data_IF_484684492918
#
_entry.id   IF_484684492918
#
_cell.length_a   1.000
_cell.length_b   1.000
_cell.length_c   1.000
_cell.angle_alpha   90.00
_cell.angle_beta   90.00
_cell.angle_gamma   90.00
#
_symmetry.space_group_name_H-M   'P 1'
#
loop_
_entity.id
_entity.type
_entity.pdbx_description
1 polymer ?
#
# COMPACT_ATOMS: atom_id res chain seq x y z
N UNK A 1 5.98 8.18 11.96
CA UNK A 1 5.24 8.66 11.39
C UNK A 1 3.81 8.55 12.05
N UNK A 2 2.62 10.02 12.11
CA UNK A 2 1.69 9.98 12.64
C UNK A 2 1.07 9.67 11.44
N UNK A 3 -0.90 9.91 11.64
CA UNK A 3 -1.21 9.03 10.85
C UNK A 3 -1.31 10.20 9.57
N UNK A 4 -1.94 11.33 10.23
CA UNK A 4 -1.65 12.83 9.46
C UNK A 4 -0.59 12.75 8.72
N UNK A 5 0.71 12.54 8.93
CA UNK A 5 2.12 12.59 8.00
C UNK A 5 2.10 11.29 6.92
N UNK A 6 1.64 10.30 7.52
CA UNK A 6 1.26 9.01 6.18
C UNK A 6 0.61 9.50 5.40
N UNK A 7 -0.43 10.11 5.39
CA UNK A 7 -1.44 10.39 4.67
C UNK A 7 -0.86 11.84 3.73
N UNK A 8 -0.08 12.46 3.81
CA UNK A 8 0.53 13.33 3.09
C UNK A 8 1.34 12.97 2.35
N UNK A 9 2.54 12.08 2.98
CA UNK A 9 3.22 11.64 2.20
C UNK A 9 2.71 10.72 1.09
N UNK A 10 1.46 10.30 1.51
CA UNK A 10 0.41 9.44 0.17
C UNK A 10 0.48 10.10 -1.17
N UNK A 11 -0.55 11.16 -0.26
CA UNK A 11 -0.82 12.22 -1.08
C UNK A 11 0.25 13.08 -2.10
N UNK A 12 1.14 13.06 -2.13
CA UNK A 12 2.14 14.09 -2.50
C UNK A 12 2.73 12.87 -3.47
N UNK A 13 2.63 11.53 -3.68
CA UNK A 13 3.39 10.48 -4.42
C UNK A 13 2.18 10.86 -5.73
N UNK A 14 3.33 11.03 -6.60
CA UNK A 14 2.84 11.06 -8.21
C UNK A 14 1.80 10.04 -8.97
N UNK A 15 1.98 8.66 -8.05
CA UNK A 15 1.54 7.47 -9.21
C UNK A 15 -0.06 7.28 -7.75
N UNK A 16 -1.03 7.23 -8.51
CA UNK A 16 -2.29 6.61 -8.22
C UNK A 16 -1.87 5.38 -7.36
N UNK A 17 -0.54 4.36 -7.61
CA UNK A 17 -0.77 3.25 -7.05
C UNK A 17 0.61 3.57 -6.16
N UNK A 18 0.91 2.57 -5.06
CA UNK A 18 2.36 2.23 -4.21
C UNK A 18 2.67 0.68 -4.42
N UNK A 19 4.11 0.96 -3.99
CA UNK A 19 4.88 -0.26 -3.97
C UNK A 19 4.09 -1.06 -2.31
N UNK A 20 4.82 -2.59 -2.51
CA UNK A 20 4.49 -3.62 -1.47
C UNK A 20 5.63 -2.17 0.04
N UNK A 21 7.08 -2.09 -0.84
CA UNK A 21 7.75 -0.88 0.38
C UNK A 21 7.04 0.37 1.14
N UNK A 22 6.72 1.00 -0.12
CA UNK A 22 5.72 2.14 0.40
C UNK A 22 4.59 1.38 1.43
N UNK A 23 3.87 0.63 1.12
CA UNK A 23 2.38 -0.40 1.80
C UNK A 23 3.14 -0.26 3.34
N UNK A 24 4.13 -0.61 3.45
CA UNK A 24 5.19 -1.48 4.84
C UNK A 24 5.50 -0.15 5.87
N UNK A 25 5.51 0.80 4.86
CA UNK A 25 6.30 1.89 5.63
C UNK A 25 4.97 2.83 5.94
N UNK A 26 3.97 2.63 5.54
CA UNK A 26 2.82 3.19 5.94
C UNK A 26 1.66 2.67 7.11
N UNK A 27 2.02 1.38 7.05
CA UNK A 27 0.92 0.46 7.42
C UNK A 27 1.79 -0.60 7.99
N UNK A 28 2.74 -0.55 8.38
CA UNK A 28 3.68 -1.34 8.94
C UNK A 28 3.61 -2.57 8.46
N UNK A 29 4.79 -3.49 8.53
CA UNK A 29 4.92 -4.79 8.71
C UNK A 29 5.78 -4.98 7.66
N UNK A 30 6.06 -6.08 6.34
CA UNK A 30 7.24 -6.05 5.60
C UNK A 30 6.60 -6.53 3.94
N UNK A 31 7.57 -5.73 2.96
CA UNK A 31 7.08 -5.68 1.80
C UNK A 31 6.71 -7.09 1.31
N UNK A 32 7.82 -8.09 1.81
CA UNK A 32 7.41 -9.45 1.22
C UNK A 32 6.58 -9.92 1.59
N UNK A 33 6.03 -9.80 2.81
CA UNK A 33 4.41 -10.13 3.19
C UNK A 33 3.74 -9.84 2.56
N UNK A 34 3.19 -8.62 1.92
CA UNK A 34 2.42 -8.01 1.23
C UNK A 34 2.15 -9.15 -0.03
N UNK A 35 3.44 -8.89 -0.97
CA UNK A 35 3.55 -9.49 -2.30
C UNK A 35 3.20 -11.37 -1.67
N UNK A 36 3.16 -11.99 -0.32
CA UNK A 36 2.91 -12.85 -0.28
C UNK A 36 1.53 -13.08 0.03
N UNK A 37 0.53 -12.15 1.00
CA UNK A 37 -0.77 -12.07 0.98
C UNK A 37 -1.29 -11.61 -0.29
N UNK A 38 -0.73 -10.78 -1.44
CA UNK A 38 -1.30 -10.99 -2.55
C UNK A 38 -1.21 -12.04 -3.53
N UNK A 39 -0.18 -13.07 -3.41
CA UNK A 39 0.05 -14.33 -4.49
C UNK A 39 -1.04 -15.04 -3.56
N UNK A 40 -0.95 -14.69 -2.38
CA UNK A 40 -2.21 -16.08 -1.89
C UNK A 40 -3.82 -15.72 -1.89
N UNK A 41 -3.71 -14.56 -2.36
CA UNK A 41 -5.77 -13.86 -2.22
C UNK A 41 -6.02 -13.30 -0.70
N UNK A 42 -5.12 -12.97 -0.20
CA UNK A 42 -5.45 -12.56 1.50
C UNK A 42 -5.14 -11.66 1.44
N UNK A 43 -4.87 -9.95 0.62
CA UNK A 43 -4.47 -8.76 0.84
C UNK A 43 -5.85 -8.23 0.58
N UNK A 44 -6.49 -7.69 1.49
CA UNK A 44 -8.04 -6.54 1.51
C UNK A 44 -8.17 -5.67 0.63
N UNK A 45 -7.15 -5.31 0.25
CA UNK A 45 -7.16 -3.93 -0.01
C UNK A 45 -6.48 -3.64 -1.47
N UNK A 46 -7.19 -3.56 -2.64
CA UNK A 46 -7.52 -3.54 -4.01
C UNK A 46 -6.03 -3.16 -4.60
N UNK A 47 -5.61 -4.25 -5.03
CA UNK A 47 -4.41 -4.13 -5.93
C UNK A 47 -4.28 -5.02 -7.06
N UNK A 48 -3.14 -4.24 -7.78
CA UNK A 48 -2.96 -5.47 -9.40
C UNK A 48 -1.66 -5.92 -9.43
N UNK A 49 -1.52 -6.78 -10.56
CA UNK A 49 -0.05 -6.99 -10.69
C UNK A 49 0.45 -6.45 -11.99
N UNK A 50 1.87 -5.96 -12.14
CA UNK A 50 2.42 -5.23 -12.69
C UNK A 50 3.68 -6.07 -13.38
N UNK A 51 3.30 -7.12 -14.15
CA UNK A 51 4.50 -8.14 -14.13
C UNK A 51 4.55 -8.81 -12.61
N UNK A 52 5.67 -8.80 -12.56
CA UNK A 52 5.98 -9.07 -11.83
C UNK A 52 5.87 -8.25 -10.10
N UNK A 53 5.52 -7.20 -10.31
CA UNK A 53 5.35 -6.09 -9.26
C UNK A 53 3.82 -5.62 -8.50
N UNK A 54 3.70 -6.43 -7.80
CA UNK A 54 2.65 -5.64 -7.27
C UNK A 54 2.34 -4.25 -7.24
N UNK A 55 1.10 -4.11 -7.40
CA UNK A 55 0.73 -2.32 -7.15
C UNK A 55 -0.04 -2.44 -6.36
N UNK A 56 -0.01 -1.66 -5.33
CA UNK A 56 -1.61 -1.41 -4.50
C UNK A 56 -2.43 0.09 -4.55
N UNK A 57 -3.77 0.08 -4.43
CA UNK A 57 -4.21 1.17 -5.20
C UNK A 57 -4.23 2.19 -3.77
N UNK A 58 -3.62 3.51 -4.03
CA UNK A 58 -3.19 4.36 -2.87
C UNK A 58 -4.53 5.31 -2.15
N UNK A 59 -5.81 5.47 -3.06
CA UNK A 59 -6.71 5.89 -2.42
C UNK A 59 -7.39 5.04 -1.44
N UNK A 60 -7.48 3.45 -1.56
CA UNK A 60 -7.92 2.80 -0.68
C UNK A 60 -7.36 2.23 0.75
N UNK A 61 -5.63 2.76 0.83
CA UNK A 61 -5.24 2.58 1.58
C UNK A 61 -5.17 3.92 2.57
N UNK A 62 -5.42 4.67 2.08
CA UNK A 62 -5.61 6.08 2.90
C UNK A 62 -6.71 6.35 3.25
N UNK A 63 -7.50 5.78 3.11
CA UNK A 63 -9.51 5.57 3.85
C UNK A 63 -8.74 4.61 5.03
N UNK A 64 -8.11 3.33 4.58
CA UNK A 64 -7.93 2.62 5.89
C UNK A 64 -7.00 3.32 6.63
N UNK A 65 -6.05 3.60 6.23
CA UNK A 65 -5.20 4.44 7.63
C UNK A 65 -5.93 5.87 8.06
N UNK A 66 -6.89 6.74 7.72
CA UNK A 66 -8.04 7.80 7.72
C UNK A 66 -9.01 6.77 8.75
N UNK A 67 -9.09 5.75 9.02
CA UNK A 67 -10.37 5.27 9.71
C UNK A 67 -9.37 4.76 11.20
#
# INVERSE_FOLDING_TARGET
>A
MTTEEKIIFLKQLPSETISPSVMALVAGGDPYSYNLMAKEGKLDVPHFWRGRNLRIWKQPVIRLISE
#
